data_IF_633180325669
#
_entry.id   IF_633180325669
#
_cell.length_a   1.000
_cell.length_b   1.000
_cell.length_c   1.000
_cell.angle_alpha   90.00
_cell.angle_beta   90.00
_cell.angle_gamma   90.00
#
_symmetry.space_group_name_H-M   'P 1'
#
loop_
_entity.id
_entity.type
_entity.pdbx_description
1 polymer ?
#
# COMPACT_ATOMS: atom_id res chain seq x y z
N UNK A 1 -8.59 8.03 0.56
CA UNK A 1 -7.15 7.42 0.78
C UNK A 1 -6.94 8.13 2.19
N UNK A 2 -6.96 9.94 1.88
CA UNK A 2 -6.52 10.35 3.38
C UNK A 2 -7.53 10.18 4.81
N UNK A 3 -8.57 9.72 4.49
CA UNK A 3 -9.71 9.20 5.47
C UNK A 3 -9.25 7.98 6.24
N UNK A 4 -7.94 6.95 5.53
CA UNK A 4 -8.20 5.59 6.30
C UNK A 4 -6.60 5.42 7.01
N UNK A 5 -6.00 6.99 6.84
CA UNK A 5 -4.47 7.52 7.84
C UNK A 5 -4.84 6.76 9.38
N UNK A 6 -4.30 6.02 10.06
CA UNK A 6 -3.78 6.12 11.49
C UNK A 6 -2.85 7.15 11.85
N UNK A 7 -2.73 7.36 12.93
CA UNK A 7 -1.75 7.69 13.86
C UNK A 7 -0.11 7.28 13.74
N UNK A 8 -0.08 6.19 13.05
CA UNK A 8 1.21 5.62 13.03
C UNK A 8 1.55 5.59 11.50
N UNK A 9 0.25 6.59 10.85
CA UNK A 9 0.64 6.52 9.50
C UNK A 9 0.24 5.03 8.55
N UNK A 10 0.34 4.09 9.17
CA UNK A 10 -1.05 2.87 8.51
C UNK A 10 -2.07 3.39 7.94
N UNK A 11 -2.41 2.05 6.77
CA UNK A 11 -3.87 2.52 6.71
C UNK A 11 -3.96 0.94 5.77
N UNK A 12 -5.00 0.99 5.36
CA UNK A 12 -5.74 -0.52 4.97
C UNK A 12 -6.83 0.39 3.98
N UNK A 13 -6.79 -0.50 2.56
CA UNK A 13 -7.79 -0.27 1.73
C UNK A 13 -8.07 -1.53 0.75
N UNK A 14 -9.55 -1.84 0.91
CA UNK A 14 -10.37 -2.78 0.26
C UNK A 14 -9.84 -3.22 -1.49
N UNK A 15 -8.51 -2.34 -1.90
CA UNK A 15 -7.80 -2.99 -2.98
C UNK A 15 -7.04 -4.25 -3.23
N UNK A 16 -6.93 -4.73 -4.74
CA UNK A 16 -5.61 -5.15 -5.05
C UNK A 16 -4.80 -3.96 -5.50
N UNK A 17 -2.97 -3.77 -4.78
CA UNK A 17 -2.26 -2.76 -5.20
C UNK A 17 -1.10 -3.50 -6.02
N UNK A 18 -0.77 -2.80 -7.20
CA UNK A 18 0.12 -3.36 -8.35
C UNK A 18 0.95 -2.30 -8.34
N UNK A 19 1.96 -2.06 -7.61
CA UNK A 19 3.36 -0.82 -7.30
C UNK A 19 4.84 -1.50 -7.84
N UNK A 20 4.95 -0.31 -8.80
CA UNK A 20 6.87 -0.31 -9.22
C UNK A 20 7.61 0.69 -8.36
N UNK A 21 8.61 0.87 -7.63
CA UNK A 21 9.68 1.60 -7.17
C UNK A 21 10.39 2.35 -8.42
N UNK A 22 9.97 3.68 -9.19
CA UNK A 22 10.06 4.51 -10.00
C UNK A 22 11.56 4.53 -9.79
N UNK A 23 11.89 5.10 -8.86
CA UNK A 23 13.61 6.27 -8.35
C UNK A 23 12.95 5.83 -6.42
N UNK A 24 14.74 5.72 -6.37
CA UNK A 24 14.67 5.95 -5.09
C UNK A 24 14.50 4.48 -4.18
N UNK A 25 14.45 4.18 -3.34
CA UNK A 25 14.17 3.08 -2.09
C UNK A 25 13.26 3.29 -1.03
N UNK A 26 12.14 2.79 -1.13
CA UNK A 26 11.23 2.55 0.32
C UNK A 26 11.09 1.50 0.90
N UNK A 27 10.61 1.62 2.26
CA UNK A 27 10.28 0.36 3.03
C UNK A 27 8.61 0.12 2.85
N UNK A 28 8.49 -1.07 2.94
CA UNK A 28 6.85 -1.01 3.25
C UNK A 28 6.94 -1.71 4.78
N UNK A 29 6.03 -1.38 5.28
CA UNK A 29 6.06 -1.46 6.94
C UNK A 29 4.68 -2.43 7.32
N UNK A 30 4.83 -3.25 7.15
CA UNK A 30 3.26 -4.21 7.81
C UNK A 30 2.78 -3.77 9.32
N UNK A 31 2.23 -4.56 9.92
CA UNK A 31 1.91 -5.13 11.23
C UNK A 31 3.32 -6.13 12.18
N UNK A 32 3.36 -5.81 13.26
CA UNK A 32 4.14 -6.90 13.95
C UNK A 32 5.58 -5.95 13.67
N UNK A 33 6.03 -4.67 13.34
CA UNK A 33 7.52 -4.19 12.70
C UNK A 33 8.16 -4.74 11.36
N UNK A 34 6.84 -6.07 10.69
CA UNK A 34 7.86 -6.49 9.71
C UNK A 34 7.85 -5.45 8.66
N UNK A 35 9.45 -5.19 7.83
CA UNK A 35 9.54 -4.73 6.55
C UNK A 35 10.11 -4.89 5.99
N UNK A 36 9.93 -4.56 4.80
CA UNK A 36 10.50 -5.64 3.72
C UNK A 36 10.91 -3.80 2.78
N UNK A 37 12.09 -3.94 2.45
CA UNK A 37 13.33 -2.78 1.50
C UNK A 37 12.60 -3.21 0.25
N UNK A 38 12.23 -1.98 -0.71
CA UNK A 38 12.39 -2.23 -2.17
C UNK A 38 13.29 -1.20 -2.43
N UNK A 39 13.75 -1.25 -3.63
CA UNK A 39 14.55 -0.78 -4.76
C UNK A 39 14.48 -0.35 -5.54
N UNK A 40 14.78 0.51 -6.51
CA UNK A 40 14.62 0.71 -7.80
C UNK A 40 14.28 -0.11 -8.97
N UNK A 41 13.09 -0.56 -9.55
CA UNK A 41 12.32 -0.87 -10.22
C UNK A 41 11.91 -2.74 -9.46
N UNK A 42 11.86 -2.33 -8.51
CA UNK A 42 11.30 -3.68 -7.50
C UNK A 42 9.46 -3.44 -8.14
N UNK A 43 9.00 -4.71 -8.07
CA UNK A 43 7.42 -4.23 -8.02
C UNK A 43 6.96 -5.21 -6.44
N UNK A 44 5.65 -5.02 -6.47
CA UNK A 44 5.22 -5.42 -5.26
C UNK A 44 3.69 -5.81 -5.81
N UNK A 45 2.93 -6.44 -4.63
CA UNK A 45 1.46 -6.51 -5.01
C UNK A 45 1.34 -6.61 -3.53
N UNK A 46 -0.30 -5.80 -3.50
CA UNK A 46 -0.52 -5.69 -1.95
C UNK A 46 -1.91 -5.90 -2.33
N UNK A 47 -2.32 -6.95 -1.16
CA UNK A 47 -3.67 -7.66 -1.15
C UNK A 47 -4.78 -7.38 0.18
N UNK A 48 -4.80 -5.84 -0.26
CA UNK A 48 -5.38 -5.39 1.40
C UNK A 48 -4.98 -5.49 2.86
N UNK A 49 -3.78 -5.51 2.74
CA UNK A 49 -3.02 -5.53 3.96
C UNK A 49 -2.80 -3.89 4.11
N UNK A 50 -2.98 -3.68 5.91
CA UNK A 50 -2.62 -3.00 6.54
C UNK A 50 -1.36 -2.65 6.63
N UNK A 51 -0.44 -1.73 5.99
CA UNK A 51 0.64 -0.99 5.92
C UNK A 51 1.04 0.29 6.04
N UNK A 52 2.31 0.81 6.10
CA UNK A 52 2.62 2.23 5.76
C UNK A 52 3.64 2.01 4.67
N UNK A 53 4.53 3.47 4.08
CA UNK A 53 5.34 3.40 3.42
C UNK A 53 6.41 4.58 4.34
N UNK A 54 7.79 3.72 4.60
CA UNK A 54 8.80 4.93 5.44
C UNK A 54 9.94 4.81 3.75
N UNK A 55 10.37 6.38 4.28
CA UNK A 55 11.00 6.82 3.35
C UNK A 55 12.20 6.39 4.48
N UNK A 56 13.81 5.81 4.63
CA UNK A 56 14.44 5.90 5.34
C UNK A 56 15.88 6.38 4.77
N UNK A 57 16.18 7.10 3.79
CA UNK A 57 16.83 7.53 2.93
C UNK A 57 16.93 9.45 3.22
N UNK A 58 18.22 10.11 3.00
CA UNK A 58 18.08 11.23 2.46
C UNK A 58 17.46 11.62 1.31
N UNK A 59 16.98 11.13 0.09
CA UNK A 59 16.40 11.45 -1.29
C UNK A 59 15.00 10.87 -1.42
N UNK A 60 14.21 11.69 -1.99
CA UNK A 60 13.12 11.31 -2.80
C UNK A 60 13.04 9.99 -3.39
N UNK A 61 11.83 9.18 -2.78
CA UNK A 61 11.49 7.82 -3.78
C UNK A 61 10.21 8.20 -4.47
N UNK A 62 10.27 7.62 -5.52
CA UNK A 62 9.25 7.80 -6.23
C UNK A 62 8.36 6.31 -6.26
N UNK A 63 6.98 6.17 -6.12
CA UNK A 63 6.01 4.62 -6.63
C UNK A 63 5.26 4.87 -7.60
N UNK A 64 5.01 4.43 -8.33
CA UNK A 64 3.66 3.91 -9.13
C UNK A 64 3.00 2.91 -8.87
N UNK A 65 1.72 3.12 -8.82
CA UNK A 65 0.87 2.29 -7.85
C UNK A 65 -0.60 2.54 -8.58
N UNK A 66 -1.23 1.01 -8.85
CA UNK A 66 -2.32 1.07 -9.56
C UNK A 66 -3.24 0.11 -8.56
N UNK A 67 -3.97 1.07 -8.34
CA UNK A 67 -5.48 0.26 -7.46
C UNK A 67 -6.19 -0.56 -8.00
N UNK A 68 -6.85 -1.53 -7.81
CA UNK A 68 -7.88 -2.07 -7.88
C UNK A 68 -8.93 -2.52 -7.11
N UNK A 69 -10.34 -1.58 -7.23
CA UNK A 69 -11.16 -1.80 -5.90
C UNK A 69 -11.73 -3.19 -5.63
N UNK A 70 -11.10 -4.16 -4.71
CA UNK A 70 -11.82 -5.65 -4.35
C UNK A 70 -12.55 -5.69 -3.33
N UNK A 71 -13.65 -6.90 -3.23
CA UNK A 71 -14.82 -6.94 -2.52
C UNK A 71 -13.65 -7.86 -1.15
N UNK A 72 -14.33 -7.05 0.18
CA UNK A 72 -13.69 -7.70 1.45
C UNK A 72 -15.14 -7.96 2.52
N UNK A 73 -14.71 -8.53 2.96
CA UNK A 73 -16.28 -9.20 4.37
C UNK A 73 -16.97 -8.23 4.56
N UNK A 74 -16.03 -7.00 4.58
CA UNK A 74 -16.32 -5.56 5.22
C UNK A 74 -17.01 -4.76 4.11
N UNK A 75 -16.83 -5.39 2.70
CA UNK A 75 -17.41 -4.12 1.50
C UNK A 75 -18.19 -4.98 1.02
N UNK A 76 -19.01 -6.09 1.25
CA UNK A 76 -20.26 -7.09 0.84
C UNK A 76 -21.35 -6.32 0.89
N UNK A 77 -21.52 -5.39 1.69
CA UNK A 77 -22.82 -5.02 1.32
C UNK A 77 -22.91 -3.88 0.37
N UNK A 78 -21.87 -3.50 -0.64
CA UNK A 78 -22.44 -2.39 -1.68
C UNK A 78 -23.34 -3.38 -2.90
N UNK A 79 -24.44 -3.94 -2.91
CA UNK A 79 -25.35 -3.79 -4.42
C UNK A 79 -25.38 -3.52 -5.25
N UNK A 80 -24.04 -3.99 -6.25
CA UNK A 80 -23.75 -4.11 -7.76
C UNK A 80 -24.71 -3.75 -8.65
N UNK A 81 -25.83 -4.34 -8.00
CA UNK A 81 -27.02 -3.96 -9.08
C UNK A 81 -27.01 -4.75 -10.49
N UNK A 82 -26.28 -5.82 -10.56
CA UNK A 82 -26.12 -6.21 -11.81
C UNK A 82 -26.77 -7.94 -11.38
#
# INVERSE_FOLDING_TARGET
MAERFQPDGKHQTPTVDYGIVLDGEIWMELDDGNETRLGQFDTFVQNGTRHAWRNKSDKPASIAVVLVGARTPETTDYDDGL
#
